data_IF_917522607422
#
_entry.id   IF_917522607422
#
_cell.length_a   1.000
_cell.length_b   1.000
_cell.length_c   1.000
_cell.angle_alpha   90.00
_cell.angle_beta   90.00
_cell.angle_gamma   90.00
#
_symmetry.space_group_name_H-M   'P 1'
#
loop_
_entity.id
_entity.type
_entity.pdbx_description
1 polymer ?
#
# COMPACT_ATOMS: atom_id res chain seq x y z
N UNK A 1 -8.05 0.21 3.61
CA UNK A 1 -8.03 0.44 1.85
C UNK A 1 -9.35 -0.98 1.67
N UNK A 2 -10.44 -0.62 0.61
CA UNK A 2 -11.30 -1.10 0.18
C UNK A 2 -10.73 -1.17 -1.59
N UNK A 3 -10.81 -1.82 -2.05
CA UNK A 3 -10.45 -2.40 -3.51
C UNK A 3 -11.95 -3.33 -4.45
N UNK A 4 -13.30 -2.32 -4.80
CA UNK A 4 -13.73 -3.07 -5.47
C UNK A 4 -13.94 -2.70 -6.81
N UNK A 5 -14.18 -3.53 -7.67
CA UNK A 5 -15.02 -3.62 -9.08
C UNK A 5 -16.51 -3.38 -9.17
N UNK A 6 -17.07 -2.96 -8.05
CA UNK A 6 -18.85 -3.34 -8.49
C UNK A 6 -19.56 -1.73 -8.13
N UNK A 7 -20.28 -1.36 -8.54
CA UNK A 7 -21.30 -0.49 -8.61
C UNK A 7 -22.78 -0.90 -8.12
N UNK A 8 -23.51 -0.32 -6.68
CA UNK A 8 -24.61 -0.70 -6.55
C UNK A 8 -25.79 0.34 -7.43
N UNK A 9 -26.58 0.30 -8.00
CA UNK A 9 -27.77 1.05 -8.51
C UNK A 9 -28.59 1.52 -7.24
N UNK A 10 -28.82 3.01 -6.89
CA UNK A 10 -29.28 3.11 -5.56
C UNK A 10 -30.95 3.13 -5.91
N UNK A 11 -31.65 2.74 -6.85
CA UNK A 11 -32.82 2.49 -7.25
C UNK A 11 -33.38 1.21 -7.35
N UNK A 12 -32.11 0.79 -8.53
CA UNK A 12 -32.74 -0.92 -8.45
C UNK A 12 -32.16 -2.18 -7.76
N UNK A 13 -31.06 -1.42 -6.96
CA UNK A 13 -30.71 -2.23 -5.97
C UNK A 13 -29.63 -3.79 -6.59
N UNK A 14 -29.65 -3.26 -7.64
CA UNK A 14 -28.60 -4.31 -8.42
C UNK A 14 -26.94 -4.15 -8.62
N UNK A 15 -26.42 -4.89 -8.60
CA UNK A 15 -24.77 -4.63 -8.48
C UNK A 15 -24.19 -4.90 -10.10
N UNK A 16 -23.87 -3.52 -10.39
CA UNK A 16 -22.61 -3.96 -11.64
C UNK A 16 -21.90 -4.21 -11.61
N UNK A 17 -20.48 -4.91 -12.46
CA UNK A 17 -19.85 -4.88 -12.17
C UNK A 17 -18.52 -4.84 -13.59
N UNK A 18 -17.31 -4.24 -13.31
CA UNK A 18 -16.83 -3.67 -14.58
C UNK A 18 -15.23 -4.26 -14.43
N UNK A 19 -14.54 -4.29 -15.99
CA UNK A 19 -13.38 -4.74 -15.38
C UNK A 19 -12.08 -3.50 -14.91
N UNK A 20 -11.33 -4.26 -14.10
CA UNK A 20 -10.09 -3.25 -12.83
C UNK A 20 -8.96 -3.68 -12.97
N UNK A 21 -8.12 -2.77 -13.32
CA UNK A 21 -6.74 -3.18 -13.32
C UNK A 21 -6.11 -2.34 -12.42
N UNK A 22 -5.27 -2.13 -11.15
CA UNK A 22 -4.53 -1.66 -10.60
C UNK A 22 -3.51 -1.90 -9.93
N UNK A 23 -2.11 -0.91 -10.19
CA UNK A 23 -0.50 -1.22 -9.22
C UNK A 23 -0.08 -0.37 -8.31
N UNK A 24 0.46 -0.64 -7.20
CA UNK A 24 0.12 0.31 -6.00
C UNK A 24 1.98 -0.24 -5.66
N UNK A 25 2.30 0.47 -5.83
CA UNK A 25 4.16 0.61 -5.62
C UNK A 25 4.54 1.57 -4.18
N UNK A 26 5.86 0.90 -3.63
CA UNK A 26 6.67 1.21 -2.26
C UNK A 26 4.98 2.02 -1.41
N UNK A 27 4.24 1.58 -0.87
CA UNK A 27 3.33 2.22 -0.38
C UNK A 27 2.98 1.20 0.89
N UNK A 28 2.17 1.61 1.76
CA UNK A 28 2.03 1.33 2.95
C UNK A 28 0.64 1.29 3.37
N UNK A 29 0.07 0.14 4.04
CA UNK A 29 -1.25 0.47 3.91
C UNK A 29 -1.21 -0.62 5.55
N UNK A 30 -1.51 0.47 6.79
CA UNK A 30 -1.40 0.10 7.87
C UNK A 30 -2.12 1.28 8.30
N UNK A 31 -2.72 0.58 9.90
CA UNK A 31 -4.09 1.39 11.23
C UNK A 31 -4.17 -0.04 11.61
N UNK A 32 -5.04 0.56 12.25
CA UNK A 32 -5.60 -0.53 13.53
C UNK A 32 -6.92 -1.49 13.58
N UNK A 33 -6.81 -1.96 12.22
CA UNK A 33 -7.77 -2.93 11.64
C UNK A 33 -6.48 -4.40 11.59
N UNK A 34 -7.31 -5.38 11.54
CA UNK A 34 -6.11 -6.70 11.30
C UNK A 34 -6.24 -6.92 9.94
N UNK A 35 -7.07 -6.30 9.14
CA UNK A 35 -6.96 -6.13 7.75
C UNK A 35 -7.20 -5.14 6.91
N UNK A 36 -6.46 -4.36 6.74
CA UNK A 36 -6.24 -3.37 6.56
C UNK A 36 -6.50 -3.14 4.75
N UNK A 37 -6.47 -4.14 4.33
CA UNK A 37 -6.99 -4.44 2.91
C UNK A 37 -7.90 -5.02 2.45
N UNK A 38 -8.98 -4.80 2.20
CA UNK A 38 -9.85 -5.67 1.32
C UNK A 38 -10.54 -5.48 -0.17
N UNK A 39 -10.68 -6.70 -0.78
CA UNK A 39 -10.91 -6.87 -1.83
C UNK A 39 -12.21 -7.12 -2.29
N UNK A 40 -12.89 -6.83 -3.05
CA UNK A 40 -14.49 -7.46 -2.83
C UNK A 40 -14.77 -7.01 -4.73
N UNK A 41 -14.28 -8.61 -5.56
CA UNK A 41 -14.23 -8.32 -6.98
C UNK A 41 -15.58 -9.32 -7.61
N UNK A 42 -16.58 -9.08 -8.11
CA UNK A 42 -17.64 -9.70 -9.18
C UNK A 42 -16.68 -10.60 -9.84
N UNK A 43 -17.71 -12.52 -10.05
CA UNK A 43 -17.06 -13.45 -10.29
C UNK A 43 -16.76 -13.04 -11.82
N UNK A 44 -17.37 -12.32 -12.76
CA UNK A 44 -17.69 -12.23 -13.86
C UNK A 44 -16.74 -11.30 -14.60
N UNK A 45 -16.14 -10.19 -13.60
CA UNK A 45 -15.47 -9.23 -14.73
C UNK A 45 -13.61 -9.11 -14.25
N UNK A 46 -12.96 -8.97 -15.31
CA UNK A 46 -11.93 -9.03 -14.84
C UNK A 46 -11.23 -8.58 -14.43
N UNK A 47 -10.68 -8.46 -13.27
CA UNK A 47 -9.95 -7.79 -11.90
C UNK A 47 -8.44 -8.13 -11.81
N UNK A 48 -7.71 -7.42 -12.06
CA UNK A 48 -6.83 -7.34 -11.87
C UNK A 48 -5.65 -6.59 -10.84
N UNK A 49 -4.85 -7.10 -9.51
CA UNK A 49 -4.05 -5.90 -8.98
C UNK A 49 -3.07 -6.53 -8.45
N UNK A 50 -1.89 -5.64 -8.35
CA UNK A 50 -0.35 -5.92 -8.09
C UNK A 50 -0.46 -4.64 -6.89
N UNK A 51 0.81 -5.40 -5.93
CA UNK A 51 1.00 -4.43 -4.95
C UNK A 51 2.74 -4.68 -4.88
N UNK A 52 3.55 -3.63 -5.03
CA UNK A 52 4.70 -4.41 -5.47
C UNK A 52 5.71 -3.37 -4.21
N UNK A 53 6.72 -3.99 -3.71
CA UNK A 53 7.13 -3.17 -2.60
C UNK A 53 6.36 -2.45 -1.64
N UNK A 54 5.61 -3.26 -0.74
CA UNK A 54 4.21 -2.35 0.04
C UNK A 54 4.68 -3.09 1.55
N UNK A 55 4.37 -2.46 2.43
CA UNK A 55 3.96 -2.58 3.70
C UNK A 55 2.47 -3.11 3.99
N UNK A 56 2.03 -4.16 4.19
CA UNK A 56 0.43 -3.90 3.80
C UNK A 56 0.13 -5.02 5.66
N UNK A 57 -0.76 -4.16 6.60
CA UNK A 57 -1.47 -4.85 7.14
C UNK A 57 -2.36 -5.82 7.38
N UNK A 58 -2.46 -7.58 7.15
CA UNK A 58 -3.38 -7.94 6.88
C UNK A 58 -3.35 -9.46 7.26
N UNK A 59 -4.05 -10.27 7.75
CA UNK A 59 -4.18 -11.75 7.97
C UNK A 59 -4.50 -12.50 6.70
N UNK A 60 -5.04 -11.39 6.21
CA UNK A 60 -6.06 -12.27 4.80
C UNK A 60 -4.66 -12.76 3.97
N UNK A 61 -4.11 -11.94 3.28
CA UNK A 61 -3.02 -11.66 2.89
C UNK A 61 -1.69 -12.22 2.58
N UNK A 62 -1.46 -12.41 4.23
CA UNK A 62 -0.03 -12.54 4.66
C UNK A 62 0.61 -14.08 4.07
N UNK A 63 0.53 -14.71 3.03
CA UNK A 63 0.75 -15.90 2.75
C UNK A 63 0.08 -15.78 1.31
N UNK A 64 -0.43 -15.05 0.72
CA UNK A 64 -0.98 -14.99 -0.72
C UNK A 64 0.50 -14.58 -1.78
N UNK A 65 1.00 -15.04 -2.03
CA UNK A 65 1.92 -14.30 -3.28
C UNK A 65 1.25 -13.82 -4.32
N UNK A 66 0.00 -14.27 -5.28
CA UNK A 66 -0.58 -13.83 -6.09
C UNK A 66 -1.25 -12.38 -5.85
N UNK A 67 -0.61 -11.13 -6.81
CA UNK A 67 -1.02 -10.06 -6.85
C UNK A 67 -0.12 -9.52 -5.86
N UNK A 68 0.41 -10.19 -4.69
CA UNK A 68 1.63 -9.03 -4.10
C UNK A 68 3.48 -9.50 -4.41
N UNK A 69 4.11 -8.38 -4.76
CA UNK A 69 5.57 -8.77 -5.39
C UNK A 69 6.34 -7.76 -4.03
N UNK A 70 7.60 -8.56 -3.57
CA UNK A 70 8.07 -8.39 -2.91
C UNK A 70 7.69 -7.49 -1.53
N UNK A 71 6.58 -7.08 -0.94
CA UNK A 71 5.58 -7.03 0.31
C UNK A 71 6.43 -7.71 1.49
N UNK A 72 5.83 -6.91 2.45
CA UNK A 72 6.06 -6.84 3.78
C UNK A 72 4.49 -7.15 4.71
N UNK A 73 4.72 -8.17 5.47
CA UNK A 73 3.19 -8.23 6.00
C UNK A 73 3.33 -8.30 7.37
N UNK A 74 2.45 -7.42 7.91
CA UNK A 74 1.87 -7.35 9.44
C UNK A 74 2.85 -6.83 10.19
N UNK A 75 4.23 -6.11 9.57
CA UNK A 75 5.37 -5.90 10.33
C UNK A 75 5.06 -4.01 10.98
N UNK A 76 5.44 -3.42 12.14
CA UNK A 76 5.34 -2.53 12.19
C UNK A 76 6.03 -1.13 11.90
N UNK A 77 5.54 0.03 11.20
CA UNK A 77 6.21 0.63 10.16
C UNK A 77 7.00 1.69 11.39
N UNK A 78 6.67 1.88 12.44
CA UNK A 78 7.32 2.90 13.19
C UNK A 78 6.67 4.39 12.74
N UNK A 79 5.97 4.82 12.62
CA UNK A 79 5.15 6.20 12.39
C UNK A 79 5.28 7.05 14.00
N UNK A 80 6.12 8.07 12.99
CA UNK A 80 5.81 9.34 14.58
C UNK A 80 4.83 9.36 15.04
N UNK A 81 3.29 9.57 14.56
CA UNK A 81 2.32 9.85 15.42
C UNK A 81 0.93 9.46 14.44
N UNK A 82 0.68 8.47 14.11
CA UNK A 82 -0.45 8.39 12.81
C UNK A 82 -1.52 8.83 13.62
N UNK A 83 -1.83 8.74 14.35
CA UNK A 83 -3.18 9.33 15.15
C UNK A 83 -3.71 10.99 14.84
N UNK A 84 -2.05 11.68 14.59
CA UNK A 84 -2.30 13.08 14.11
C UNK A 84 -2.01 13.71 12.52
N UNK A 85 -1.67 12.01 12.06
CA UNK A 85 -1.55 12.47 10.78
C UNK A 85 0.16 12.27 10.36
N UNK A 86 1.24 12.18 11.14
CA UNK A 86 2.32 12.24 11.04
C UNK A 86 2.75 10.99 10.65
N UNK A 87 2.76 10.49 9.32
CA UNK A 87 3.43 9.33 8.80
C UNK A 87 4.54 9.36 8.62
N UNK A 88 5.39 10.38 9.01
CA UNK A 88 7.10 10.17 8.88
C UNK A 88 7.74 8.87 9.63
N UNK A 89 8.91 8.33 9.60
CA UNK A 89 9.32 7.22 10.13
C UNK A 89 10.03 7.45 11.60
N UNK A 90 9.92 7.37 12.60
CA UNK A 90 10.56 7.68 13.78
C UNK A 90 11.74 6.73 14.32
N UNK A 91 11.76 5.19 13.84
CA UNK A 91 12.95 4.19 14.08
C UNK A 91 13.29 3.66 12.91
N UNK A 92 14.98 4.26 13.20
CA UNK A 92 15.87 3.15 12.34
C UNK A 92 15.44 1.64 11.93
N UNK A 93 14.95 1.01 13.25
CA UNK A 93 14.37 -0.44 13.14
C UNK A 93 13.68 -0.37 12.20
N UNK A 94 12.60 0.58 11.87
CA UNK A 94 11.50 0.65 10.95
C UNK A 94 12.27 -0.58 9.31
N UNK A 95 11.08 -1.22 9.16
CA UNK A 95 11.29 -2.74 8.16
C UNK A 95 11.06 -2.23 6.49
N UNK A 96 10.77 -0.50 6.69
CA UNK A 96 10.32 0.15 5.40
C UNK A 96 11.28 1.06 5.11
N UNK A 97 12.31 1.23 5.55
CA UNK A 97 13.65 1.70 5.05
C UNK A 97 14.13 0.79 4.13
N UNK A 98 14.85 1.78 3.03
CA UNK A 98 15.07 1.45 1.63
C UNK A 98 14.83 0.01 1.53
N UNK A 99 13.52 -0.20 1.73
CA UNK A 99 12.87 -1.58 1.03
C UNK A 99 12.35 -1.06 -0.18
N UNK A 100 11.95 -0.34 -0.83
CA UNK A 100 11.38 0.45 -1.37
C UNK A 100 11.71 -0.12 -3.04
N UNK A 101 11.00 -0.29 -3.96
CA UNK A 101 11.71 -1.10 -5.53
C UNK A 101 12.38 0.38 -6.10
N UNK A 102 13.40 0.61 -6.29
CA UNK A 102 14.25 2.00 -7.27
C UNK A 102 13.84 2.71 -8.31
N UNK A 103 12.72 1.62 -9.39
CA UNK A 103 12.65 1.69 -10.51
C UNK A 103 11.39 2.82 -9.99
N UNK A 104 11.00 2.41 -9.31
CA UNK A 104 9.38 3.49 -8.91
C UNK A 104 9.97 4.88 -7.97
N UNK A 105 10.93 4.91 -7.03
CA UNK A 105 11.87 5.75 -6.88
C UNK A 105 12.63 6.76 -7.84
N UNK A 106 12.57 6.75 -8.70
CA UNK A 106 13.16 7.43 -10.11
C UNK A 106 11.75 8.04 -11.09
N UNK A 107 11.01 7.27 -10.62
CA UNK A 107 9.28 8.03 -11.19
C UNK A 107 9.02 9.03 -10.30
N UNK A 108 8.96 8.74 -8.84
CA UNK A 108 8.63 9.42 -8.22
C UNK A 108 9.89 10.16 -7.08
N UNK A 109 10.96 10.96 -7.96
CA UNK A 109 12.38 11.27 -7.24
C UNK A 109 12.49 12.14 -6.35
N UNK A 110 10.85 12.24 -5.48
CA UNK A 110 10.89 13.18 -4.26
C UNK A 110 9.65 12.70 -3.59
N UNK A 111 9.73 12.51 -2.51
CA UNK A 111 8.62 12.38 -1.21
C UNK A 111 7.76 13.80 -1.04
N UNK A 112 6.91 13.49 -0.16
CA UNK A 112 6.22 14.66 0.35
C UNK A 112 6.87 16.25 1.09
N UNK A 113 7.80 15.75 1.62
CA UNK A 113 8.52 17.06 2.20
C UNK A 113 9.72 17.19 1.06
N UNK A 114 10.15 16.84 0.05
CA UNK A 114 10.75 17.11 -1.16
C UNK A 114 12.16 16.93 -0.98
N UNK A 115 12.38 15.58 0.06
CA UNK A 115 13.51 14.86 0.24
C UNK A 115 13.77 13.70 -1.17
N UNK A 116 14.77 13.65 -1.84
CA UNK A 116 14.86 12.81 -2.42
C UNK A 116 15.21 11.83 -2.20
N UNK A 117 14.19 10.58 -3.22
CA UNK A 117 14.14 9.08 -2.93
C UNK A 117 15.39 8.54 -4.05
N UNK A 118 16.34 8.58 -3.66
CA UNK A 118 17.79 8.24 -4.87
C UNK A 118 18.33 6.80 -4.20
N UNK A 119 18.68 6.17 -5.19
CA UNK A 119 19.13 4.70 -4.49
C UNK A 119 17.96 3.80 -4.31
N UNK A 120 18.43 3.47 -2.75
CA UNK A 120 17.21 2.42 -2.04
C UNK A 120 15.99 3.62 -1.53
N UNK A 121 14.97 3.60 -2.04
CA UNK A 121 13.87 4.55 -1.55
C UNK A 121 12.84 3.66 -0.37
N UNK A 122 12.73 4.61 0.41
CA UNK A 122 11.78 3.91 1.37
C UNK A 122 10.02 3.64 0.47
N UNK A 123 9.32 2.76 1.28
CA UNK A 123 8.12 2.42 1.38
C UNK A 123 7.11 3.33 2.07
N UNK A 124 6.41 4.24 1.57
CA UNK A 124 5.53 5.43 2.11
C UNK A 124 5.67 6.26 1.42
N UNK A 125 4.83 7.61 2.37
CA UNK A 125 4.53 8.75 1.62
C UNK A 125 6.28 9.63 1.91
N UNK A 126 7.23 9.78 3.57
CA UNK A 126 8.16 9.98 3.52
C UNK A 126 9.72 8.92 3.15
N UNK A 127 10.44 9.79 2.90
CA UNK A 127 11.69 9.44 3.17
C UNK A 127 12.55 9.20 4.31
N UNK A 128 12.91 8.37 4.83
CA UNK A 128 13.54 8.19 6.43
C UNK A 128 14.82 9.48 6.21
N UNK A 129 14.81 10.65 6.93
CA UNK A 129 15.90 11.06 7.42
C UNK A 129 16.75 10.83 8.73
N UNK A 130 17.84 10.07 8.91
CA UNK A 130 17.85 9.88 10.28
C UNK A 130 18.07 10.82 11.12
N UNK A 131 18.15 10.62 12.41
CA UNK A 131 18.40 11.44 13.82
C UNK A 131 19.78 12.08 13.24
#
# INVERSE_FOLDING_TARGET
MTIQNRYKDSQSGEFFYYPFSMEVDNCIVYGSQKDELVTNFGPDADSTYIFDHCLIKSEKYANTLAGFNHCLFNLEPYFADYRHNNLHIDSIASPVIGTGNPLFGNEVPYDMDGVLRVGMPDMGAYQFVGF
#
